data_IF_166272372478
#
_entry.id   IF_166272372478
#
_cell.length_a   1.000
_cell.length_b   1.000
_cell.length_c   1.000
_cell.angle_alpha   90.00
_cell.angle_beta   90.00
_cell.angle_gamma   90.00
#
_symmetry.space_group_name_H-M   'P 1'
#
loop_
_entity.id
_entity.type
_entity.pdbx_description
1 polymer ?
#
# COMPACT_ATOMS: atom_id res chain seq x y z
N UNK A 1 -63.17 9.92 32.90
CA UNK A 1 -63.01 10.72 31.62
C UNK A 1 -61.57 10.95 31.34
N UNK A 2 -61.11 10.75 30.14
CA UNK A 2 -60.17 11.78 29.92
C UNK A 2 -59.00 12.67 30.90
N UNK A 3 -57.85 11.97 30.78
CA UNK A 3 -56.82 12.74 31.19
C UNK A 3 -56.38 13.50 30.31
N UNK A 4 -55.84 14.39 30.29
CA UNK A 4 -55.15 15.48 29.32
C UNK A 4 -54.04 16.02 29.31
N UNK A 5 -53.30 15.17 28.43
CA UNK A 5 -51.67 15.11 28.52
C UNK A 5 -51.43 16.92 27.89
N UNK A 6 -50.39 17.40 28.94
CA UNK A 6 -49.81 18.94 28.11
C UNK A 6 -48.64 19.00 27.45
N UNK A 7 -48.82 19.10 26.14
CA UNK A 7 -47.78 19.09 25.59
C UNK A 7 -46.63 19.86 25.52
N UNK A 8 -45.15 19.75 26.05
CA UNK A 8 -44.03 20.22 25.58
C UNK A 8 -43.34 20.46 24.32
N UNK A 9 -42.94 21.89 24.08
CA UNK A 9 -42.99 22.18 22.19
C UNK A 9 -41.52 21.53 21.93
N UNK A 10 -41.36 20.93 20.76
CA UNK A 10 -40.70 20.09 19.97
C UNK A 10 -39.23 21.10 19.63
N UNK A 11 -38.11 21.02 20.16
CA UNK A 11 -37.19 21.76 19.74
C UNK A 11 -36.77 20.81 18.04
N UNK A 12 -36.67 21.78 17.36
CA UNK A 12 -35.82 21.00 15.70
C UNK A 12 -34.55 20.99 16.13
N UNK A 13 -34.41 19.59 16.20
CA UNK A 13 -32.98 19.16 16.05
C UNK A 13 -32.61 18.65 14.29
N UNK A 14 -32.63 19.99 13.82
CA UNK A 14 -32.06 19.71 12.07
C UNK A 14 -30.12 19.67 12.15
N UNK A 15 -29.76 18.19 13.01
CA UNK A 15 -28.47 17.71 12.28
C UNK A 15 -28.24 16.28 12.47
N UNK A 16 -28.99 15.73 12.16
CA UNK A 16 -28.49 14.38 12.11
C UNK A 16 -28.45 13.56 11.20
N UNK A 17 -26.92 13.98 10.71
CA UNK A 17 -26.37 12.65 9.17
C UNK A 17 -26.79 11.37 9.47
N UNK A 18 -27.10 10.50 8.50
CA UNK A 18 -27.28 9.18 8.66
C UNK A 18 -26.33 8.48 8.94
N UNK A 19 -26.52 7.53 9.54
CA UNK A 19 -25.65 6.22 9.61
C UNK A 19 -24.75 6.15 8.28
N UNK A 20 -23.83 5.22 8.24
CA UNK A 20 -22.97 4.99 6.93
C UNK A 20 -23.67 3.74 6.60
N UNK A 21 -24.18 4.06 5.49
CA UNK A 21 -24.17 2.80 4.70
C UNK A 21 -23.76 2.44 3.43
N UNK A 22 -22.53 1.74 2.98
CA UNK A 22 -21.53 1.44 2.21
C UNK A 22 -22.26 1.05 1.04
N UNK A 23 -22.92 2.18 -0.12
CA UNK A 23 -23.13 2.07 -1.08
C UNK A 23 -21.52 1.46 -2.27
N UNK A 24 -21.64 0.08 -2.40
CA UNK A 24 -20.65 -0.18 -3.43
C UNK A 24 -21.38 -0.84 -4.80
N UNK A 25 -21.51 0.58 -5.76
CA UNK A 25 -22.05 0.36 -6.58
C UNK A 25 -21.16 -0.41 -7.58
N UNK A 26 -21.47 -1.77 -8.02
CA UNK A 26 -21.05 -2.40 -8.74
C UNK A 26 -21.61 -2.42 -10.44
N UNK A 27 -20.58 -1.96 -11.83
CA UNK A 27 -21.31 -1.74 -12.72
C UNK A 27 -20.56 -2.61 -13.25
N UNK A 28 -21.09 -4.35 -13.79
CA UNK A 28 -20.71 -5.26 -14.17
C UNK A 28 -21.88 -5.96 -14.43
N UNK A 29 -22.55 -6.28 -15.69
CA UNK A 29 -23.70 -6.94 -16.11
C UNK A 29 -23.60 -8.75 -15.41
N UNK A 30 -24.89 -9.14 -14.80
CA UNK A 30 -24.82 -10.49 -14.24
C UNK A 30 -25.89 -10.97 -15.47
N UNK A 31 -25.00 -12.02 -16.30
CA UNK A 31 -25.36 -12.70 -17.06
C UNK A 31 -26.49 -13.88 -16.43
N UNK A 32 -28.05 -13.48 -16.38
CA UNK A 32 -29.01 -14.53 -15.90
C UNK A 32 -29.12 -15.80 -17.18
N UNK A 33 -29.35 -16.73 -17.25
CA UNK A 33 -29.80 -17.40 -17.77
C UNK A 33 -31.42 -17.78 -18.01
N UNK A 34 -32.20 -18.05 -19.37
CA UNK A 34 -32.82 -18.52 -19.93
C UNK A 34 -33.33 -18.48 -21.40
N UNK A 35 -34.26 -20.07 -21.14
CA UNK A 35 -33.91 -20.73 -22.82
C UNK A 35 -34.60 -20.99 -23.86
N UNK A 36 -34.16 -21.10 -25.32
CA UNK A 36 -34.54 -21.43 -26.17
C UNK A 36 -35.34 -20.57 -27.57
N UNK A 37 -34.74 -20.47 -28.45
CA UNK A 37 -35.36 -20.73 -29.87
C UNK A 37 -34.35 -20.96 -31.06
N UNK A 38 -34.31 -21.81 -31.52
CA UNK A 38 -34.12 -22.69 -32.83
C UNK A 38 -32.97 -21.75 -34.31
N UNK A 39 -31.79 -22.53 -34.09
CA UNK A 39 -32.03 -23.18 -35.11
C UNK A 39 -31.53 -22.26 -36.24
N UNK A 40 -29.54 -21.98 -36.79
CA UNK A 40 -29.38 -21.95 -38.62
C UNK A 40 -28.17 -22.44 -38.56
N UNK A 41 -27.50 -23.19 -39.46
CA UNK A 41 -26.38 -24.31 -39.23
C UNK A 41 -25.41 -23.86 -39.11
N UNK A 42 -24.37 -24.70 -38.41
CA UNK A 42 -22.80 -24.65 -38.41
C UNK A 42 -21.82 -25.04 -39.66
N UNK A 43 -21.15 -24.14 -39.66
CA UNK A 43 -19.82 -24.60 -40.25
C UNK A 43 -18.46 -24.53 -39.11
N UNK A 44 -17.99 -25.72 -39.42
CA UNK A 44 -16.74 -26.19 -38.40
C UNK A 44 -15.68 -25.42 -39.05
N UNK A 45 -14.77 -24.68 -38.28
CA UNK A 45 -12.98 -24.34 -38.76
C UNK A 45 -12.27 -23.77 -37.07
N UNK A 46 -11.51 -24.28 -36.89
CA UNK A 46 -10.29 -24.38 -36.25
C UNK A 46 -9.97 -22.70 -35.65
N UNK A 47 -9.25 -23.38 -34.44
CA UNK A 47 -8.10 -22.21 -33.36
C UNK A 47 -7.88 -21.33 -33.82
N UNK A 48 -7.16 -20.40 -33.61
CA UNK A 48 -5.85 -19.72 -33.38
C UNK A 48 -4.95 -19.58 -34.35
N UNK A 49 -4.17 -18.05 -34.03
CA UNK A 49 -3.73 -17.43 -33.43
C UNK A 49 -4.05 -15.59 -34.22
N UNK A 50 -3.83 -14.67 -33.32
CA UNK A 50 -2.47 -13.85 -33.70
C UNK A 50 -2.44 -12.77 -34.43
N UNK A 51 -3.13 -11.86 -34.93
CA UNK A 51 -2.96 -10.73 -36.16
C UNK A 51 -1.17 -10.07 -36.15
N UNK A 52 -0.67 -10.42 -37.21
CA UNK A 52 0.71 -10.14 -37.46
C UNK A 52 0.54 -8.76 -38.07
N UNK A 53 0.71 -7.60 -37.80
CA UNK A 53 0.69 -6.48 -38.12
C UNK A 53 2.15 -6.43 -39.37
N UNK A 54 2.01 -6.68 -40.21
CA UNK A 54 3.12 -6.40 -41.60
C UNK A 54 3.38 -4.86 -41.50
N UNK A 55 4.58 -4.48 -41.06
CA UNK A 55 5.68 -3.56 -41.21
C UNK A 55 5.98 -3.20 -43.18
N UNK A 56 4.84 -2.54 -43.57
CA UNK A 56 4.98 -1.86 -45.14
C UNK A 56 5.92 -0.62 -44.88
N UNK A 57 7.32 -0.92 -45.32
CA UNK A 57 8.62 0.55 -45.11
C UNK A 57 8.42 1.25 -45.94
N UNK A 58 7.29 2.28 -45.82
CA UNK A 58 6.60 3.43 -46.73
C UNK A 58 7.00 4.64 -45.47
N UNK A 59 8.01 5.62 -45.79
CA UNK A 59 8.39 6.68 -45.43
C UNK A 59 7.52 7.45 -45.54
N UNK A 60 6.68 8.21 -44.39
CA UNK A 60 6.01 9.15 -44.47
C UNK A 60 6.96 10.91 -44.13
N UNK A 61 7.02 11.92 -44.66
CA UNK A 61 7.52 12.68 -44.76
C UNK A 61 7.12 13.96 -43.55
N UNK A 62 6.40 13.52 -42.46
CA UNK A 62 6.09 14.10 -41.48
C UNK A 62 6.28 13.82 -40.12
N UNK A 63 7.12 13.14 -39.90
CA UNK A 63 7.66 12.44 -38.77
C UNK A 63 9.02 13.14 -38.02
N UNK A 64 9.42 14.69 -37.46
CA UNK A 64 10.08 14.85 -37.26
C UNK A 64 11.50 14.01 -36.33
N UNK A 65 11.57 12.96 -36.44
CA UNK A 65 12.98 12.47 -36.23
C UNK A 65 14.18 12.61 -35.73
N UNK A 66 14.26 13.64 -35.16
CA UNK A 66 15.33 14.14 -34.29
C UNK A 66 15.41 14.47 -32.84
N UNK A 67 14.37 13.67 -32.47
CA UNK A 67 14.26 14.06 -30.61
C UNK A 67 14.23 12.36 -30.24
N UNK A 68 14.48 11.64 -31.21
CA UNK A 68 14.83 9.71 -30.73
C UNK A 68 15.95 9.48 -30.90
N UNK A 69 17.57 10.32 -31.45
CA UNK A 69 18.40 9.88 -31.48
C UNK A 69 19.20 10.30 -30.36
N UNK A 70 18.74 11.09 -29.56
CA UNK A 70 19.23 11.09 -28.05
C UNK A 70 19.01 10.11 -27.20
N UNK A 71 18.60 8.95 -27.49
CA UNK A 71 18.01 8.39 -26.23
C UNK A 71 18.28 6.65 -27.29
N UNK A 72 18.82 6.43 -28.24
CA UNK A 72 19.86 5.15 -28.55
C UNK A 72 20.69 5.17 -27.45
N UNK A 73 21.08 3.92 -26.96
CA UNK A 73 22.01 3.37 -26.67
C UNK A 73 23.09 3.37 -27.87
N UNK A 74 23.88 4.12 -27.73
CA UNK A 74 25.30 3.69 -28.47
C UNK A 74 25.83 3.01 -27.49
N UNK A 75 26.22 1.95 -27.27
CA UNK A 75 26.97 0.51 -26.79
C UNK A 75 27.49 0.65 -28.44
N UNK A 76 28.68 0.98 -28.59
CA UNK A 76 29.74 1.05 -29.56
C UNK A 76 30.09 -0.82 -29.06
N UNK A 77 30.71 -0.87 -30.68
CA UNK A 77 31.50 -2.35 -30.02
C UNK A 77 33.34 -2.01 -29.83
N UNK A 78 33.49 -1.32 -29.69
CA UNK A 78 34.54 -0.46 -28.81
C UNK A 78 34.57 -0.73 -27.54
N UNK A 79 33.47 -1.26 -26.43
CA UNK A 79 33.55 -1.29 -24.92
C UNK A 79 34.15 -2.79 -24.92
N UNK A 80 34.40 -3.57 -26.17
CA UNK A 80 34.56 -5.13 -25.60
C UNK A 80 36.42 -5.21 -25.91
N UNK A 81 36.94 -4.19 -25.74
CA UNK A 81 38.29 -4.30 -25.18
C UNK A 81 38.85 -3.86 -24.44
N UNK A 82 38.20 -3.31 -23.03
CA UNK A 82 38.97 -3.74 -21.92
C UNK A 82 39.26 -4.43 -21.79
N UNK A 83 40.95 -4.73 -21.65
CA UNK A 83 42.33 -5.80 -21.23
C UNK A 83 41.68 -5.15 -19.90
N UNK A 84 41.94 -6.46 -18.99
CA UNK A 84 42.04 -7.13 -17.89
C UNK A 84 43.31 -6.61 -17.06
N UNK A 85 43.47 -5.07 -16.95
CA UNK A 85 44.22 -4.94 -15.82
C UNK A 85 44.17 -3.00 -15.40
N UNK A 86 42.56 -2.54 -15.90
CA UNK A 86 42.95 -0.99 -15.47
C UNK A 86 41.21 -0.74 -14.91
N UNK A 87 40.66 -1.42 -14.00
CA UNK A 87 39.57 -1.48 -13.26
C UNK A 87 40.12 0.23 -12.21
N UNK A 88 40.54 1.64 -12.45
CA UNK A 88 39.94 2.25 -12.16
C UNK A 88 39.04 2.93 -12.37
N UNK A 89 37.81 2.50 -11.53
CA UNK A 89 36.64 3.22 -11.77
C UNK A 89 36.49 4.26 -11.46
N UNK A 90 36.33 5.31 -13.13
CA UNK A 90 35.77 6.52 -12.81
C UNK A 90 34.21 6.68 -12.55
N UNK A 91 34.04 7.14 -11.10
CA UNK A 91 33.01 7.84 -10.48
C UNK A 91 32.47 8.55 -10.89
N UNK A 92 32.47 8.64 -12.26
CA UNK A 92 31.79 10.31 -13.23
C UNK A 92 30.53 9.57 -14.20
N UNK A 93 29.82 8.81 -13.90
CA UNK A 93 28.11 8.90 -14.63
C UNK A 93 27.77 9.48 -13.78
N UNK A 94 27.34 10.83 -13.76
CA UNK A 94 26.07 11.56 -13.39
C UNK A 94 24.64 10.31 -14.03
N UNK A 95 24.39 10.54 -12.51
CA UNK A 95 22.75 9.91 -12.38
C UNK A 95 22.18 10.07 -13.27
N UNK A 96 21.95 9.66 -14.41
CA UNK A 96 21.27 9.36 -15.74
C UNK A 96 20.21 8.40 -15.30
N UNK A 97 18.82 8.51 -15.05
CA UNK A 97 17.79 7.55 -14.79
C UNK A 97 17.89 6.56 -15.77
N UNK A 98 18.56 5.77 -16.34
CA UNK A 98 18.33 4.81 -17.41
C UNK A 98 16.57 4.22 -17.88
N UNK A 99 16.38 4.82 -18.85
CA UNK A 99 15.01 4.33 -18.96
C UNK A 99 15.12 2.93 -20.20
N UNK A 100 14.16 1.77 -19.16
CA UNK A 100 13.94 0.86 -20.65
C UNK A 100 12.80 0.91 -21.05
N UNK A 101 12.19 -0.01 -22.30
CA UNK A 101 11.67 0.12 -23.30
C UNK A 101 11.07 -1.56 -23.02
N UNK A 102 9.92 -1.96 -22.97
CA UNK A 102 9.65 -3.41 -23.44
C UNK A 102 10.26 -4.15 -24.75
N UNK A 103 11.35 -4.77 -24.65
CA UNK A 103 11.90 -5.29 -25.96
C UNK A 103 12.93 -4.49 -26.46
N UNK A 104 13.90 -3.29 -25.55
CA UNK A 104 15.27 -2.66 -25.76
C UNK A 104 16.02 -3.93 -25.06
N UNK A 105 17.14 -3.86 -25.81
CA UNK A 105 18.15 -4.59 -25.16
C UNK A 105 19.23 -3.76 -24.18
N UNK A 106 19.04 -4.08 -23.03
CA UNK A 106 19.83 -3.23 -22.00
C UNK A 106 21.32 -3.30 -21.81
N UNK A 107 22.13 -4.88 -21.81
CA UNK A 107 23.43 -5.26 -21.15
C UNK A 107 23.48 -6.76 -21.33
N UNK A 108 24.82 -7.20 -22.44
CA UNK A 108 25.12 -8.43 -22.70
C UNK A 108 25.43 -9.12 -21.05
N UNK A 109 24.93 -10.92 -21.58
CA UNK A 109 24.43 -11.46 -20.76
C UNK A 109 25.49 -12.39 -20.37
N UNK A 110 26.72 -11.79 -20.64
CA UNK A 110 28.45 -12.33 -20.38
C UNK A 110 28.68 -11.90 -19.33
N UNK A 111 28.54 -10.61 -18.94
CA UNK A 111 29.00 -9.87 -17.36
C UNK A 111 28.02 -9.25 -17.00
N UNK A 112 26.69 -9.59 -16.78
CA UNK A 112 25.64 -9.47 -16.08
C UNK A 112 24.60 -10.37 -16.41
N UNK A 113 23.81 -10.30 -14.77
CA UNK A 113 22.93 -11.71 -14.30
C UNK A 113 21.63 -10.78 -14.61
N UNK A 114 20.27 -11.31 -15.43
CA UNK A 114 18.71 -11.03 -15.20
C UNK A 114 18.35 -10.83 -14.08
N UNK A 115 17.92 -9.84 -13.48
CA UNK A 115 16.72 -9.65 -12.49
C UNK A 115 15.57 -9.39 -12.75
N UNK A 116 14.58 -9.03 -11.87
CA UNK A 116 13.13 -8.66 -12.64
C UNK A 116 12.94 -7.59 -13.41
N UNK A 117 12.03 -8.34 -14.16
CA UNK A 117 11.41 -7.16 -15.22
C UNK A 117 12.95 -7.22 -16.63
N UNK A 118 13.46 -8.23 -16.44
CA UNK A 118 14.50 -8.74 -17.87
C UNK A 118 14.11 -10.24 -18.12
N UNK A 119 14.92 -10.35 -19.45
CA UNK A 119 15.12 -11.72 -20.06
C UNK A 119 15.93 -11.68 -21.12
N UNK A 120 16.34 -13.16 -21.13
CA UNK A 120 17.51 -13.44 -22.33
C UNK A 120 16.54 -13.45 -23.29
N UNK A 121 17.66 -12.84 -24.42
CA UNK A 121 16.64 -12.75 -25.94
C UNK A 121 17.37 -14.88 -26.62
N UNK A 122 16.38 -15.39 -27.19
CA UNK A 122 16.48 -16.52 -27.92
C UNK A 122 17.95 -16.68 -28.91
N UNK A 123 18.16 -15.56 -29.62
CA UNK A 123 18.91 -15.09 -30.71
C UNK A 123 20.09 -14.26 -30.89
N UNK A 124 20.26 -13.92 -29.61
CA UNK A 124 21.28 -12.97 -29.00
C UNK A 124 21.81 -12.96 -27.63
N UNK A 125 22.72 -12.99 -27.24
CA UNK A 125 23.50 -12.98 -25.79
C UNK A 125 22.89 -11.83 -25.12
N UNK A 126 22.28 -11.28 -25.06
CA UNK A 126 22.04 -10.06 -24.52
C UNK A 126 20.52 -9.72 -23.70
N UNK A 127 20.74 -9.54 -22.47
CA UNK A 127 19.74 -9.06 -21.90
C UNK A 127 18.29 -8.07 -22.61
N UNK A 128 17.35 -8.65 -22.55
CA UNK A 128 16.22 -7.52 -22.76
C UNK A 128 15.16 -7.24 -21.50
N UNK A 129 14.90 -5.80 -21.59
CA UNK A 129 13.52 -5.24 -21.21
C UNK A 129 12.46 -6.11 -21.09
N UNK A 130 11.83 -6.75 -20.13
CA UNK A 130 9.94 -6.90 -20.23
C UNK A 130 9.23 -6.11 -20.24
N UNK A 131 9.43 -4.99 -19.25
CA UNK A 131 8.84 -3.99 -18.65
C UNK A 131 9.16 -2.42 -19.15
N UNK A 132 8.37 -1.60 -19.20
CA UNK A 132 8.78 -0.10 -19.24
C UNK A 132 9.16 0.19 -17.85
N UNK A 133 9.91 0.84 -17.76
CA UNK A 133 10.42 1.66 -16.55
C UNK A 133 12.06 1.99 -16.26
N UNK A 134 12.47 2.24 -14.84
CA UNK A 134 13.90 2.27 -14.69
C UNK A 134 14.48 0.80 -14.59
N UNK A 135 16.08 1.14 -14.91
CA UNK A 135 17.06 0.10 -15.10
C UNK A 135 17.47 0.20 -13.58
N UNK A 136 17.50 -0.20 -12.98
CA UNK A 136 18.02 -0.76 -11.38
C UNK A 136 19.41 -1.91 -11.41
N UNK A 137 20.46 -1.18 -11.56
CA UNK A 137 21.86 -2.01 -11.60
C UNK A 137 22.66 -1.99 -10.16
N UNK A 138 22.28 -3.37 -9.59
CA UNK A 138 23.28 -3.43 -8.37
C UNK A 138 23.93 -4.68 -8.47
N UNK A 139 25.49 -4.25 -8.74
CA UNK A 139 26.46 -4.91 -8.86
C UNK A 139 26.71 -5.62 -10.28
N UNK A 140 26.45 -6.79 -10.35
CA UNK A 140 26.30 -7.57 -11.56
C UNK A 140 24.87 -7.96 -12.01
N UNK A 141 23.73 -7.89 -11.18
CA UNK A 141 22.57 -7.77 -11.27
C UNK A 141 21.54 -6.40 -12.16
N UNK A 142 21.08 -6.54 -13.20
CA UNK A 142 20.52 -6.18 -13.59
C UNK A 142 18.95 -6.32 -13.59
N UNK A 143 17.80 -5.33 -13.36
CA UNK A 143 16.56 -4.98 -12.60
C UNK A 143 15.70 -4.39 -13.42
N UNK A 144 14.75 -4.26 -14.02
CA UNK A 144 13.70 -3.09 -14.61
C UNK A 144 12.62 -3.07 -13.95
N UNK A 145 12.53 -1.75 -12.77
CA UNK A 145 11.42 -1.33 -11.71
C UNK A 145 10.94 -0.62 -12.96
N UNK A 146 9.12 -1.09 -12.98
CA UNK A 146 8.28 -0.78 -13.42
C UNK A 146 7.69 0.58 -13.09
N UNK A 147 7.22 1.34 -14.19
CA UNK A 147 6.37 2.83 -13.58
C UNK A 147 5.17 2.71 -12.65
N UNK A 148 4.49 1.45 -13.27
CA UNK A 148 3.54 0.86 -12.17
C UNK A 148 3.63 -0.76 -11.98
N UNK A 149 3.54 -1.01 -10.41
CA UNK A 149 3.28 -2.27 -10.23
C UNK A 149 2.62 -2.57 -8.97
N UNK A 150 2.33 -3.87 -9.10
CA UNK A 150 1.36 -4.42 -7.51
C UNK A 150 2.55 -4.60 -6.88
N UNK A 151 1.91 -4.43 -5.21
CA UNK A 151 2.93 -4.70 -4.55
C UNK A 151 3.61 -6.08 -5.03
N UNK A 152 5.07 -6.73 -5.29
CA UNK A 152 5.66 -7.80 -4.92
C UNK A 152 5.99 -7.72 -3.42
N UNK A 153 5.55 -9.11 -2.61
CA UNK A 153 5.23 -9.01 -1.53
C UNK A 153 7.39 -9.56 -1.06
N UNK A 154 7.85 -8.94 -0.42
CA UNK A 154 9.35 -9.83 0.34
C UNK A 154 9.29 -10.60 1.56
N UNK A 155 10.02 -11.34 2.32
CA UNK A 155 9.76 -11.47 3.56
C UNK A 155 10.36 -10.66 4.67
N UNK A 156 9.83 -10.45 5.68
CA UNK A 156 9.97 -9.41 6.55
C UNK A 156 9.00 -8.10 6.17
N UNK A 157 8.41 -7.93 5.39
CA UNK A 157 7.69 -7.15 5.02
C UNK A 157 6.55 -6.23 5.82
N UNK A 158 6.63 -5.46 6.69
CA UNK A 158 5.07 -5.02 7.15
C UNK A 158 4.03 -5.03 6.42
N UNK A 159 2.78 -5.35 6.28
CA UNK A 159 1.84 -5.16 5.43
C UNK A 159 0.36 -5.13 5.93
N UNK A 160 -0.62 -4.56 5.60
CA UNK A 160 -1.87 -3.81 5.85
C UNK A 160 -2.73 -4.73 4.88
N UNK A 161 -3.96 -5.51 5.53
CA UNK A 161 -4.57 -6.69 4.56
C UNK A 161 -5.85 -6.81 5.16
N UNK A 162 -6.99 -6.98 3.96
CA UNK A 162 -8.23 -7.26 4.47
C UNK A 162 -8.40 -8.31 4.36
N UNK A 163 -9.42 -9.35 5.22
CA UNK A 163 -9.85 -10.57 4.96
C UNK A 163 -11.05 -10.72 3.82
N UNK A 164 -10.24 -11.82 3.08
CA UNK A 164 -11.58 -12.30 1.76
C UNK A 164 -12.41 -12.87 2.04
N UNK A 165 -11.86 -14.24 2.60
CA UNK A 165 -12.30 -15.35 2.81
C UNK A 165 -11.84 -15.79 4.03
N UNK A 166 -12.86 -16.64 4.81
CA UNK A 166 -12.25 -18.01 5.93
C UNK A 166 -12.71 -19.37 5.40
N UNK A 167 -10.93 -19.67 5.78
CA UNK A 167 -11.27 -21.23 4.52
C UNK A 167 -10.49 -22.05 5.77
N UNK A 168 -10.43 -23.72 5.83
CA UNK A 168 -9.91 -24.15 6.62
C UNK A 168 -8.56 -23.96 7.20
N UNK A 169 -8.24 -23.67 8.58
CA UNK A 169 -7.66 -23.70 9.02
C UNK A 169 -6.38 -22.36 8.37
N UNK A 170 -7.23 -21.43 7.54
CA UNK A 170 -6.32 -20.39 7.08
C UNK A 170 -7.72 -19.13 6.36
N UNK A 171 -7.16 -18.17 6.71
CA UNK A 171 -7.89 -16.93 6.13
C UNK A 171 -7.09 -16.53 4.72
N UNK A 172 -7.53 -15.84 4.13
CA UNK A 172 -7.32 -15.55 2.61
C UNK A 172 -7.34 -13.99 2.79
N UNK A 173 -5.84 -13.82 2.87
CA UNK A 173 -5.77 -11.93 3.05
C UNK A 173 -5.45 -11.12 1.52
N UNK A 174 -6.22 -10.15 1.32
CA UNK A 174 -5.92 -9.34 0.23
C UNK A 174 -4.78 -8.22 0.77
N UNK A 175 -3.90 -7.91 0.04
CA UNK A 175 -2.75 -6.99 0.35
C UNK A 175 -2.09 -6.35 -0.77
N UNK A 176 -2.62 -6.32 -2.14
CA UNK A 176 -2.91 -5.51 -2.85
C UNK A 176 -1.55 -6.20 -3.78
N UNK A 177 -1.55 -7.07 -3.74
CA UNK A 177 -0.03 -8.46 -4.01
C UNK A 177 -1.21 -8.82 -5.34
N UNK A 178 -0.12 -9.54 -6.59
CA UNK A 178 -0.80 -10.19 -7.55
C UNK A 178 -1.86 -11.72 -7.22
N UNK A 179 -1.36 -12.37 -5.73
CA UNK A 179 -2.04 -12.43 -5.48
C UNK A 179 -2.70 -12.72 -4.15
N UNK A 180 -3.55 -13.67 -3.55
CA UNK A 180 -4.09 -13.43 -2.11
C UNK A 180 -3.19 -14.15 -1.42
N UNK A 181 -2.42 -13.48 0.04
CA UNK A 181 -1.76 -14.45 1.04
C UNK A 181 -2.67 -14.69 1.55
N UNK A 182 -1.83 -16.31 2.34
CA UNK A 182 -2.39 -16.93 3.32
C UNK A 182 -2.03 -16.86 4.77
N UNK A 183 -3.21 -16.71 5.53
CA UNK A 183 -2.83 -15.80 7.23
C UNK A 183 -3.36 -17.58 7.65
N UNK A 184 -2.07 -18.38 8.33
CA UNK A 184 -2.66 -19.51 8.74
C UNK A 184 -2.86 -19.46 10.38
N UNK A 185 -3.90 -19.85 11.10
CA UNK A 185 -4.36 -20.11 11.86
C UNK A 185 -3.34 -20.64 12.73
N UNK A 186 -2.34 -21.36 12.70
CA UNK A 186 -0.62 -21.89 13.12
C UNK A 186 -0.52 -20.40 13.49
N UNK A 187 -0.63 -19.34 12.39
CA UNK A 187 0.63 -18.04 12.64
C UNK A 187 -0.13 -16.86 13.09
N UNK A 188 -1.17 -17.35 13.87
CA UNK A 188 -1.75 -16.21 14.78
C UNK A 188 -1.41 -16.28 16.18
N UNK A 189 -1.33 -15.13 16.98
CA UNK A 189 -1.63 -15.50 17.97
C UNK A 189 -2.91 -16.00 18.90
N UNK A 190 -2.97 -16.88 19.62
CA UNK A 190 -4.08 -17.60 19.89
C UNK A 190 -4.69 -16.70 21.14
N UNK A 191 -5.64 -16.56 21.88
CA UNK A 191 -6.24 -16.01 23.37
C UNK A 191 -5.53 -16.55 23.90
N UNK A 192 -4.64 -15.79 25.11
CA UNK A 192 -4.75 -15.97 26.13
C UNK A 192 -2.57 -16.03 26.37
N UNK A 193 -2.25 -15.92 25.35
CA UNK A 193 -0.84 -15.38 25.41
C UNK A 193 0.21 -16.16 25.60
N UNK A 194 -0.27 -17.82 26.05
CA UNK A 194 -0.05 -19.03 25.85
C UNK A 194 0.38 -19.58 24.84
N UNK A 195 1.78 -20.22 24.31
CA UNK A 195 2.01 -20.84 22.80
C UNK A 195 1.07 -22.47 23.48
N UNK A 196 -0.68 -22.23 23.77
CA UNK A 196 -0.74 -23.60 23.59
C UNK A 196 -0.83 -24.39 22.47
N UNK A 197 -1.06 -25.57 22.52
CA UNK A 197 -1.09 -26.59 21.03
C UNK A 197 -2.81 -26.34 20.53
N UNK A 198 -2.59 -25.90 19.65
CA UNK A 198 -3.92 -25.66 18.96
C UNK A 198 -4.84 -26.59 18.41
N UNK A 199 -6.48 -26.77 18.85
CA UNK A 199 -6.79 -27.66 19.41
C UNK A 199 -8.03 -27.45 18.39
N UNK A 200 -8.50 -28.71 17.58
CA UNK A 200 -9.58 -28.63 16.64
C UNK A 200 -11.15 -28.05 17.21
N UNK A 201 -11.29 -27.29 18.37
CA UNK A 201 -12.20 -26.22 18.26
C UNK A 201 -12.04 -24.45 18.34
N UNK A 202 -10.44 -24.48 17.70
CA UNK A 202 -9.98 -23.05 17.17
C UNK A 202 -9.92 -23.38 16.31
N UNK A 203 -10.46 -24.32 14.97
CA UNK A 203 -10.27 -24.23 13.71
C UNK A 203 -12.24 -23.85 13.81
N UNK A 204 -12.96 -24.11 14.62
CA UNK A 204 -14.61 -24.26 14.67
C UNK A 204 -14.41 -22.30 15.04
N UNK A 205 -14.02 -22.20 15.89
CA UNK A 205 -14.07 -20.72 16.17
C UNK A 205 -12.92 -19.36 15.37
N UNK A 206 -12.41 -19.92 14.53
CA UNK A 206 -11.87 -19.48 13.17
C UNK A 206 -12.90 -17.90 13.42
N UNK A 207 -14.18 -17.68 13.33
CA UNK A 207 -14.99 -16.67 12.84
C UNK A 207 -14.51 -15.71 14.01
N UNK A 208 -14.35 -15.83 14.81
CA UNK A 208 -14.45 -14.89 16.49
C UNK A 208 -12.81 -14.65 15.83
N UNK A 209 -12.20 -14.64 15.65
CA UNK A 209 -10.61 -14.05 15.49
C UNK A 209 -10.51 -12.89 14.39
N UNK A 210 -11.19 -13.69 12.98
CA UNK A 210 -10.88 -12.96 11.72
C UNK A 210 -12.26 -13.16 11.34
N UNK A 211 -12.70 -12.09 10.67
CA UNK A 211 -14.33 -12.13 9.71
C UNK A 211 -14.42 -11.71 8.21
N UNK A 212 -14.83 -12.01 7.79
CA UNK A 212 -14.96 -11.47 6.06
C UNK A 212 -14.78 -9.99 6.39
N UNK A 213 -13.83 -9.43 5.48
CA UNK A 213 -13.71 -7.79 5.20
C UNK A 213 -13.05 -7.26 6.87
N UNK A 214 -12.85 -7.61 7.88
CA UNK A 214 -11.47 -7.49 8.76
C UNK A 214 -10.22 -7.03 8.15
N UNK A 215 -9.72 -5.56 8.95
CA UNK A 215 -8.52 -5.41 8.30
C UNK A 215 -7.11 -5.87 9.54
N UNK A 216 -6.49 -6.06 9.33
CA UNK A 216 -5.18 -6.51 9.92
C UNK A 216 -4.40 -6.10 9.97
N UNK A 217 -3.13 -5.78 10.55
CA UNK A 217 -1.55 -5.87 10.17
C UNK A 217 -1.00 -7.28 10.58
N UNK A 218 0.11 -7.47 9.68
CA UNK A 218 0.65 -8.68 9.49
C UNK A 218 1.66 -8.78 8.95
N UNK A 219 3.29 -9.78 9.22
CA UNK A 219 4.50 -9.48 8.77
C UNK A 219 4.43 -10.37 7.62
N UNK A 220 5.13 -10.63 6.59
CA UNK A 220 5.51 -11.32 5.62
C UNK A 220 6.42 -12.31 6.11
N UNK A 221 5.94 -14.19 6.82
CA UNK A 221 6.60 -14.60 7.13
C UNK A 221 7.37 -15.12 5.83
N UNK A 222 6.85 -15.78 4.36
CA UNK A 222 7.48 -16.77 3.65
C UNK A 222 6.90 -16.39 2.43
N UNK A 223 7.83 -16.80 1.33
CA UNK A 223 7.00 -16.76 -0.11
C UNK A 223 7.28 -17.88 -0.26
N UNK A 224 5.84 -18.22 -1.40
CA UNK A 224 5.91 -19.73 -1.95
C UNK A 224 6.39 -19.37 -3.57
N UNK A 225 6.84 -20.90 -4.34
CA UNK A 225 7.56 -20.69 -5.35
C UNK A 225 6.26 -20.07 -6.15
N UNK A 226 4.83 -20.24 -5.91
CA UNK A 226 3.95 -19.94 -6.99
C UNK A 226 3.70 -18.22 -6.88
N UNK A 227 4.68 -17.46 -5.79
CA UNK A 227 4.64 -15.71 -6.09
C UNK A 227 3.80 -15.60 -4.31
N UNK A 228 2.49 -16.58 -4.51
CA UNK A 228 1.76 -16.18 -2.84
C UNK A 228 2.90 -16.33 -1.77
N UNK A 229 2.22 -15.39 -0.51
CA UNK A 229 2.99 -15.02 0.65
C UNK A 229 2.23 -16.06 1.56
N UNK A 230 2.91 -16.11 2.50
CA UNK A 230 2.29 -16.58 3.76
C UNK A 230 2.37 -15.34 4.99
N UNK A 231 1.67 -15.09 5.70
CA UNK A 231 1.40 -14.00 6.55
C UNK A 231 1.45 -14.83 8.30
N UNK A 232 1.84 -13.85 9.16
CA UNK A 232 2.11 -14.06 10.59
C UNK A 232 1.56 -13.30 11.48
N UNK A 233 0.79 -12.67 12.61
CA UNK A 233 0.78 -12.22 13.51
C UNK A 233 1.21 -12.43 14.97
N UNK A 234 2.43 -12.99 14.97
CA UNK A 234 2.99 -13.54 16.38
C UNK A 234 3.33 -12.44 16.94
N UNK A 235 3.58 -11.40 16.57
CA UNK A 235 3.60 -10.39 17.56
C UNK A 235 2.69 -9.21 18.02
N UNK A 236 2.74 -8.81 19.39
CA UNK A 236 1.33 -8.38 20.04
C UNK A 236 1.49 -7.08 19.27
N UNK A 237 2.37 -6.61 18.61
CA UNK A 237 1.87 -4.91 17.81
C UNK A 237 1.19 -5.60 16.30
N UNK A 238 0.83 -6.97 16.16
CA UNK A 238 0.50 -7.16 14.58
C UNK A 238 -0.93 -8.02 15.65
N UNK A 239 -1.96 -7.60 14.07
CA UNK A 239 -3.67 -8.05 14.86
C UNK A 239 -4.41 -7.34 14.37
N UNK A 240 -6.21 -7.52 14.70
CA UNK A 240 -7.01 -6.26 14.10
C UNK A 240 -6.88 -5.38 14.21
N UNK A 241 -7.21 -4.09 13.05
CA UNK A 241 -7.05 -3.06 13.28
C UNK A 241 -8.60 -2.11 14.00
N UNK A 242 -8.25 -1.13 14.23
CA UNK A 242 -9.48 -0.43 15.20
C UNK A 242 -8.96 1.12 15.34
N UNK A 243 -9.84 1.38 15.75
CA UNK A 243 -10.09 3.18 15.58
C UNK A 243 -9.36 3.82 14.65
N UNK A 244 -9.37 3.77 13.54
CA UNK A 244 -8.72 4.39 12.36
C UNK A 244 -9.75 4.27 11.07
N UNK A 245 -8.78 5.00 10.17
CA UNK A 245 -9.41 4.25 8.67
C UNK A 245 -7.71 4.25 7.81
N UNK A 246 -8.53 3.15 6.59
CA UNK A 246 -7.38 2.72 5.73
C UNK A 246 -7.39 3.86 4.72
N UNK A 247 -6.54 4.15 4.06
CA UNK A 247 -5.90 5.07 3.15
C UNK A 247 -4.98 3.95 2.03
N UNK A 248 -5.49 3.89 0.67
CA UNK A 248 -4.54 3.44 -0.35
C UNK A 248 -3.79 4.19 -0.84
N UNK A 249 -2.58 3.82 -1.19
CA UNK A 249 -1.66 4.24 -2.61
C UNK A 249 -0.93 3.59 -3.27
N UNK A 250 0.18 4.34 -3.92
CA UNK A 250 0.72 2.95 -4.97
C UNK A 250 2.29 2.69 -4.39
N UNK A 251 2.27 0.83 -4.05
CA UNK A 251 3.52 0.54 -3.36
C UNK A 251 4.40 1.22 -3.81
N UNK A 252 4.51 1.53 -5.24
CA UNK A 252 6.10 1.97 -5.56
C UNK A 252 6.42 3.19 -4.96
N UNK A 253 5.46 4.08 -4.36
CA UNK A 253 6.08 5.44 -3.71
C UNK A 253 6.07 5.15 -2.15
N UNK A 254 5.74 3.75 -1.51
CA UNK A 254 6.38 4.00 -0.10
C UNK A 254 7.82 4.11 -0.33
N UNK A 255 8.25 4.54 0.58
CA UNK A 255 9.52 4.08 1.05
C UNK A 255 9.70 3.14 2.53
N UNK A 256 10.85 2.54 2.18
CA UNK A 256 10.91 1.69 3.33
C UNK A 256 11.61 2.37 4.65
N UNK A 257 10.61 2.53 5.63
CA UNK A 257 11.64 3.04 6.59
C UNK A 257 12.02 1.99 7.57
N UNK A 258 12.74 2.29 8.56
CA UNK A 258 13.67 1.71 9.81
C UNK A 258 12.17 1.27 11.13
N UNK A 259 11.34 1.85 11.19
CA UNK A 259 10.05 1.25 11.42
C UNK A 259 8.75 1.88 10.74
N UNK A 260 7.85 1.10 10.43
CA UNK A 260 6.23 0.99 9.53
C UNK A 260 5.55 1.72 10.71
N UNK A 261 5.63 1.81 11.88
CA UNK A 261 4.73 2.21 12.76
C UNK A 261 5.52 3.79 13.46
N UNK A 262 4.53 4.29 13.12
CA UNK A 262 5.12 5.93 12.89
C UNK A 262 3.96 6.33 14.15
N UNK A 263 4.67 7.32 14.96
CA UNK A 263 3.58 8.37 15.55
C UNK A 263 3.98 9.73 15.14
N UNK A 264 2.59 10.37 14.75
CA UNK A 264 3.26 11.68 14.56
C UNK A 264 2.40 12.64 15.61
N UNK A 265 3.00 13.26 16.26
CA UNK A 265 3.02 14.15 17.13
C UNK A 265 3.31 15.48 17.01
N UNK A 266 2.58 16.26 16.64
CA UNK A 266 2.90 17.53 16.98
C UNK A 266 2.16 18.68 18.03
N UNK A 267 2.72 19.02 18.96
CA UNK A 267 1.70 19.86 19.99
C UNK A 267 1.04 21.55 19.55
N UNK A 268 1.86 22.04 18.49
CA UNK A 268 1.55 22.97 17.28
C UNK A 268 -0.01 22.75 16.72
N UNK A 269 0.09 21.57 16.43
CA UNK A 269 -1.21 21.40 15.47
C UNK A 269 -1.94 20.70 15.91
N UNK A 270 -1.84 20.08 16.97
CA UNK A 270 -2.72 19.67 18.60
C UNK A 270 -3.01 18.05 17.81
N UNK A 271 -1.56 17.62 16.78
CA UNK A 271 -1.82 16.33 16.01
C UNK A 271 -1.24 15.03 16.80
N UNK A 272 -1.94 14.31 17.07
CA UNK A 272 -2.19 12.88 17.69
C UNK A 272 -2.60 11.64 17.43
N UNK A 273 -1.57 11.44 16.81
CA UNK A 273 -2.19 10.38 15.50
C UNK A 273 -1.15 8.73 15.20
N UNK A 274 -1.30 8.13 15.22
CA UNK A 274 -0.97 6.83 14.68
C UNK A 274 -1.11 6.06 13.28
N UNK A 275 0.40 6.41 12.91
CA UNK A 275 0.43 5.67 11.22
C UNK A 275 0.85 4.29 11.54
N UNK A 276 0.21 3.48 10.71
CA UNK A 276 1.20 2.17 10.39
C UNK A 276 0.82 2.20 8.74
N UNK A 277 1.86 2.09 8.23
CA UNK A 277 2.68 1.70 6.73
C UNK A 277 3.00 1.24 6.27
N UNK A 278 2.03 0.12 5.70
CA UNK A 278 2.48 -1.12 5.33
C UNK A 278 3.10 -0.81 3.69
N UNK A 279 3.77 -1.58 3.53
CA UNK A 279 4.71 -2.07 1.98
C UNK A 279 3.96 -1.92 0.74
N UNK A 280 2.59 -2.58 1.41
CA UNK A 280 1.89 -3.00 0.41
C UNK A 280 0.90 -1.44 -0.48
N UNK A 281 1.01 -0.72 -0.18
CA UNK A 281 -0.03 0.29 -0.24
C UNK A 281 -0.60 0.68 0.53
N UNK A 282 -0.96 0.15 1.51
CA UNK A 282 -2.04 0.58 2.60
C UNK A 282 -1.59 0.69 3.88
N UNK A 283 -2.27 1.75 4.01
CA UNK A 283 -2.37 2.61 5.22
C UNK A 283 -3.07 2.95 6.83
N UNK A 284 -2.75 3.04 7.46
CA UNK A 284 -3.29 2.64 8.50
C UNK A 284 -3.31 4.05 9.28
N UNK A 285 -4.40 4.89 9.49
CA UNK A 285 -4.38 6.39 9.89
C UNK A 285 -5.47 5.81 11.47
N UNK A 286 -4.93 5.91 12.95
CA UNK A 286 -5.53 5.40 13.72
C UNK A 286 -5.86 6.40 15.45
N UNK A 287 -6.46 6.72 16.13
CA UNK A 287 -6.01 7.07 17.48
C UNK A 287 -4.73 6.91 17.79
N UNK A 288 -3.88 7.63 18.54
CA UNK A 288 -2.72 7.36 19.55
C UNK A 288 -2.83 6.14 20.57
N UNK A 289 -2.38 4.93 20.42
CA UNK A 289 -2.23 4.55 22.04
C UNK A 289 -0.63 4.09 22.16
N UNK A 290 -0.53 4.41 23.53
CA UNK A 290 1.17 4.60 23.48
C UNK A 290 1.02 2.84 24.18
N UNK A 291 2.45 2.76 23.27
CA UNK A 291 2.79 1.58 22.93
C UNK A 291 4.14 1.16 23.90
N UNK A 292 3.92 0.85 25.04
CA UNK A 292 6.04 0.37 25.54
C UNK A 292 6.51 -0.85 25.13
N UNK A 293 7.27 -0.50 24.76
CA UNK A 293 8.18 -1.86 23.86
C UNK A 293 8.66 -2.40 25.44
N UNK A 294 8.64 -4.48 25.69
CA UNK A 294 9.28 -4.92 26.14
C UNK A 294 11.02 -4.32 25.52
N UNK A 295 11.71 -3.69 26.28
CA UNK A 295 12.86 -3.64 25.73
C UNK A 295 13.57 -4.95 26.09
N UNK A 296 14.49 -5.55 25.36
CA UNK A 296 15.18 -6.53 25.50
C UNK A 296 16.40 -6.58 26.55
N UNK A 297 16.16 -5.66 27.36
CA UNK A 297 17.01 -5.26 28.44
C UNK A 297 16.85 -6.19 29.48
N UNK A 298 17.92 -7.19 29.68
CA UNK A 298 18.15 -7.97 30.87
C UNK A 298 17.84 -7.13 32.06
N UNK A 299 16.70 -6.29 32.55
CA UNK A 299 17.20 -6.38 33.65
C UNK A 299 16.12 -6.91 34.84
N UNK A 300 16.05 -6.37 36.13
CA UNK A 300 15.42 -7.21 36.97
C UNK A 300 13.75 -6.54 37.02
N UNK A 301 12.81 -7.69 36.79
CA UNK A 301 11.27 -7.08 37.26
C UNK A 301 10.99 -6.10 38.26
N UNK A 302 11.30 -4.86 38.04
CA UNK A 302 10.40 -3.93 39.25
C UNK A 302 9.90 -3.41 38.69
N UNK A 303 8.46 -3.31 39.10
CA UNK A 303 6.89 -2.68 38.66
C UNK A 303 6.47 -3.16 37.98
N UNK A 304 5.56 -3.71 37.79
CA UNK A 304 3.72 -4.40 37.12
C UNK A 304 3.13 -3.23 36.70
N UNK A 305 3.65 -2.73 35.58
CA UNK A 305 2.88 -1.85 35.04
C UNK A 305 2.32 -1.72 33.91
N UNK A 306 1.28 -1.77 33.24
CA UNK A 306 0.14 -2.32 32.36
C UNK A 306 1.33 -1.96 30.82
N UNK A 307 1.57 -3.36 30.49
CA UNK A 307 1.99 -3.27 29.09
C UNK A 307 0.52 -3.16 28.12
N UNK A 308 1.01 -1.97 27.27
CA UNK A 308 -0.54 -1.69 26.31
C UNK A 308 0.28 -1.47 25.12
N UNK A 309 -0.80 -2.57 24.55
CA UNK A 309 -0.52 -2.92 23.26
C UNK A 309 -1.36 -1.84 22.07
N UNK A 310 -1.11 -2.03 20.98
CA UNK A 310 -2.23 -1.15 19.77
C UNK A 310 -3.86 -1.67 20.23
N UNK A 311 -3.96 -2.46 20.51
CA UNK A 311 -5.34 -3.47 21.31
C UNK A 311 -5.60 -2.46 22.30
N UNK A 312 -5.22 -1.71 23.19
CA UNK A 312 -5.83 -1.61 24.56
C UNK A 312 -4.39 -1.04 25.51
N UNK A 313 -5.26 -1.10 26.97
CA UNK A 313 -4.47 -1.36 28.19
C UNK A 313 -4.79 -2.90 28.73
N UNK A 314 -3.63 -3.92 28.61
CA UNK A 314 -3.69 -4.79 28.84
C UNK A 314 -2.24 -5.91 28.58
N UNK A 315 -2.08 -6.57 29.63
CA UNK A 315 -0.70 -7.18 29.24
C UNK A 315 -1.04 -8.58 28.81
N UNK A 316 -1.30 -8.52 27.14
CA UNK A 316 -1.79 -9.99 26.71
C UNK A 316 -2.69 -10.93 26.53
N UNK A 317 -3.61 -10.78 27.64
CA UNK A 317 -4.49 -10.77 28.53
C UNK A 317 -6.09 -10.98 27.90
N UNK A 318 -6.41 -9.60 27.58
CA UNK A 318 -7.78 -9.34 27.54
C UNK A 318 -8.12 -9.89 25.74
N UNK A 319 -8.22 -10.95 25.29
CA UNK A 319 -8.34 -11.63 24.11
C UNK A 319 -9.45 -10.88 23.48
N UNK A 320 -10.34 -10.70 24.18
CA UNK A 320 -11.67 -10.35 23.95
C UNK A 320 -11.64 -8.61 23.21
N UNK A 321 -10.67 -7.82 23.84
CA UNK A 321 -9.79 -6.47 23.60
C UNK A 321 -9.17 -6.49 21.88
N UNK A 322 -8.07 -7.49 21.81
CA UNK A 322 -7.36 -8.03 20.38
C UNK A 322 -8.10 -8.08 19.30
N UNK A 323 -9.29 -8.63 19.63
CA UNK A 323 -10.50 -9.27 17.98
C UNK A 323 -11.76 -8.83 18.26
N UNK A 324 -12.01 -7.87 19.13
CA UNK A 324 -13.40 -6.68 19.28
C UNK A 324 -13.02 -5.79 17.95
N UNK A 325 -14.00 -6.19 17.39
CA UNK A 325 -14.90 -5.08 16.26
C UNK A 325 -15.23 -3.95 16.83
N UNK A 326 -15.29 -3.77 18.27
CA UNK A 326 -15.85 -2.28 18.91
C UNK A 326 -14.89 -1.36 19.11
N UNK A 327 -15.28 -0.22 18.13
CA UNK A 327 -14.82 0.89 18.25
C UNK A 327 -14.03 1.65 19.57
N UNK A 328 -13.68 2.29 20.17
CA UNK A 328 -13.74 3.35 21.31
C UNK A 328 -14.84 3.96 20.61
N UNK A 329 -15.90 4.53 22.21
CA UNK A 329 -17.08 5.16 22.38
C UNK A 329 -16.58 6.48 22.04
N UNK A 330 -15.08 6.93 22.51
CA UNK A 330 -14.62 8.16 22.68
C UNK A 330 -14.07 8.42 21.64
N UNK A 331 -14.56 8.86 20.56
CA UNK A 331 -13.56 8.85 19.47
C UNK A 331 -13.88 10.85 18.74
N UNK A 332 -12.94 11.72 19.40
CA UNK A 332 -13.80 12.76 19.45
C UNK A 332 -13.39 13.69 17.86
N UNK A 333 -14.37 14.49 17.67
CA UNK A 333 -14.16 15.17 16.26
C UNK A 333 -13.13 15.78 15.89
N UNK A 334 -12.51 16.35 17.11
CA UNK A 334 -10.91 16.95 16.49
C UNK A 334 -10.32 15.86 15.75
N UNK A 335 -9.76 14.97 16.75
CA UNK A 335 -9.27 13.48 16.49
C UNK A 335 -9.81 13.17 14.97
N UNK A 336 -10.68 12.81 14.80
CA UNK A 336 -11.53 12.49 13.38
C UNK A 336 -11.22 13.01 11.93
N UNK A 337 -11.11 14.74 12.53
CA UNK A 337 -10.77 15.91 11.39
C UNK A 337 -9.10 15.69 11.44
N UNK A 338 -8.24 15.49 12.06
CA UNK A 338 -6.74 15.38 11.83
C UNK A 338 -6.59 14.43 11.33
N UNK A 339 -7.20 12.71 11.71
CA UNK A 339 -7.28 11.60 10.74
C UNK A 339 -7.62 11.95 9.32
N UNK A 340 -8.65 12.98 8.93
CA UNK A 340 -9.13 12.64 7.95
C UNK A 340 -8.14 14.10 6.97
N UNK A 341 -7.32 14.37 7.64
CA UNK A 341 -6.34 15.61 6.88
C UNK A 341 -5.16 14.62 6.66
N UNK A 342 -4.91 13.91 7.33
CA UNK A 342 -3.19 13.46 7.31
C UNK A 342 -3.96 12.68 6.18
N UNK A 343 -4.74 11.64 5.99
CA UNK A 343 -5.39 10.79 5.00
C UNK A 343 -5.47 11.78 3.60
N UNK A 344 -6.18 13.06 3.27
CA UNK A 344 -5.91 14.01 2.45
C UNK A 344 -4.44 13.68 1.81
N UNK A 345 -3.52 14.48 3.08
CA UNK A 345 -2.10 14.59 2.43
C UNK A 345 -1.92 13.97 1.87
N UNK A 346 -1.86 12.21 2.41
CA UNK A 346 -1.56 11.08 1.50
C UNK A 346 -1.86 10.79 0.31
N UNK A 347 -3.45 11.45 0.22
CA UNK A 347 -3.67 11.38 -1.08
C UNK A 347 -3.70 12.29 -2.19
N UNK A 348 -2.87 13.02 -1.80
CA UNK A 348 -2.26 14.67 -2.38
C UNK A 348 -1.00 13.48 -2.69
N UNK A 349 -0.32 13.43 -1.53
CA UNK A 349 1.20 12.90 -1.92
C UNK A 349 1.63 11.52 -3.53
N UNK A 350 0.20 10.87 -3.25
CA UNK A 350 0.22 9.86 -4.43
C UNK A 350 -0.56 10.28 -5.71
N UNK A 351 -1.13 10.87 -5.86
CA UNK A 351 -1.78 12.07 -6.52
C UNK A 351 -0.51 12.74 -7.37
N UNK A 352 0.43 13.53 -6.53
CA UNK A 352 1.67 13.77 -7.25
C UNK A 352 2.94 13.16 -7.39
N UNK A 353 2.69 11.68 -7.38
CA UNK A 353 3.93 10.80 -7.35
C UNK A 353 4.94 11.22 -6.48
N UNK A 354 4.71 11.80 -5.47
CA UNK A 354 6.07 11.96 -4.38
C UNK A 354 6.36 10.71 -3.33
N UNK A 355 7.18 10.36 -3.24
CA UNK A 355 7.56 9.24 -2.13
C UNK A 355 7.18 9.65 -0.70
N UNK A 356 6.50 8.82 -0.19
CA UNK A 356 5.78 8.65 0.94
C UNK A 356 6.77 8.12 2.23
N UNK A 357 6.53 8.98 3.26
CA UNK A 357 7.46 8.48 4.18
C UNK A 357 6.81 9.05 5.08
N UNK A 358 7.51 8.84 6.60
CA UNK A 358 7.03 9.22 7.78
C UNK A 358 6.91 10.99 7.95
N UNK A 359 8.77 11.32 7.73
CA UNK A 359 8.94 12.94 7.07
C UNK A 359 7.87 13.84 6.08
N UNK A 360 7.94 13.40 4.85
CA UNK A 360 7.10 13.79 3.97
C UNK A 360 5.71 14.10 4.31
N UNK A 361 4.65 12.79 4.98
CA UNK A 361 3.11 13.21 5.07
C UNK A 361 3.38 13.92 6.47
N UNK A 362 4.38 13.87 7.65
CA UNK A 362 4.55 15.22 8.62
C UNK A 362 4.20 16.79 8.23
N UNK A 363 5.35 16.83 7.35
CA UNK A 363 5.88 18.10 6.53
C UNK A 363 4.16 18.47 5.70
N UNK A 364 4.02 17.79 4.63
CA UNK A 364 2.82 18.07 3.82
C UNK A 364 1.59 18.62 4.84
N UNK A 365 1.31 17.67 6.02
CA UNK A 365 0.10 17.98 7.42
C UNK A 365 0.60 19.40 7.74
N UNK A 366 1.78 19.92 8.03
CA UNK A 366 2.45 21.07 8.48
C UNK A 366 2.08 21.95 7.46
N UNK A 367 2.29 21.78 5.89
CA UNK A 367 1.76 23.03 5.10
C UNK A 367 0.47 22.98 5.05
N UNK A 368 -0.20 22.33 5.04
CA UNK A 368 -1.82 22.45 4.86
C UNK A 368 -2.43 22.83 5.97
N UNK A 369 -1.83 23.02 7.20
CA UNK A 369 -1.83 24.26 8.18
C UNK A 369 -2.18 25.43 7.89
N UNK A 370 -1.46 26.15 7.42
CA UNK A 370 -0.80 26.91 6.89
C UNK A 370 -2.22 27.36 5.67
N UNK A 371 -2.05 26.75 4.92
CA UNK A 371 -3.24 27.59 3.54
C UNK A 371 -4.28 26.85 4.13
N UNK A 372 -5.13 25.45 4.42
CA UNK A 372 -6.29 25.10 4.95
C UNK A 372 -6.68 25.82 6.75
N UNK A 373 -5.90 26.26 7.05
CA UNK A 373 -5.87 26.32 8.63
C UNK A 373 -5.84 25.36 9.35
N UNK A 374 -6.25 25.66 10.88
CA UNK A 374 -5.60 24.52 11.97
C UNK A 374 -7.12 23.50 12.31
N UNK A 375 -8.44 24.28 11.92
CA UNK A 375 -9.76 23.02 12.00
C UNK A 375 -10.87 23.05 10.63
N UNK A 376 -10.90 22.24 10.24
CA UNK A 376 -11.57 21.99 9.32
C UNK A 376 -12.97 22.11 9.84
N UNK A 377 -13.70 23.57 9.37
CA UNK A 377 -14.75 23.95 9.88
C UNK A 377 -16.06 23.41 8.90
N UNK A 378 -15.90 23.82 7.59
CA UNK A 378 -16.74 23.64 6.63
C UNK A 378 -16.67 22.90 5.92
N UNK A 379 -17.97 22.49 5.26
CA UNK A 379 -18.34 21.80 3.91
C UNK A 379 -17.38 21.89 3.36
N UNK A 380 -17.47 23.01 2.66
CA UNK A 380 -16.49 23.08 1.14
C UNK A 380 -14.46 23.06 1.74
N UNK A 381 -14.17 23.32 2.98
CA UNK A 381 -13.02 23.03 3.75
C UNK A 381 -13.00 21.25 3.80
N UNK A 382 -13.86 20.42 3.31
CA UNK A 382 -13.57 19.01 3.30
C UNK A 382 -12.80 18.72 1.92
N UNK A 383 -13.18 19.76 0.98
CA UNK A 383 -12.32 18.65 -0.72
C UNK A 383 -11.30 19.73 -1.01
N UNK A 384 -10.85 20.50 -0.16
CA UNK A 384 -9.36 21.13 -1.30
C UNK A 384 -8.24 20.22 -1.35
N UNK A 385 -8.50 18.86 -1.11
CA UNK A 385 -7.59 17.58 -1.69
C UNK A 385 -8.10 17.69 -3.20
N UNK A 386 -9.15 18.34 -4.21
CA UNK A 386 -9.41 18.22 -5.13
C UNK A 386 -9.09 19.68 -5.92
N UNK A 387 -8.69 20.10 -4.96
CA UNK A 387 -8.21 21.75 -6.02
C UNK A 387 -6.56 21.29 -6.19
N UNK A 388 -6.76 21.78 -7.55
CA UNK A 388 -5.52 21.26 -8.31
C UNK A 388 -4.36 22.47 -8.01
N UNK A 389 -5.12 23.46 -7.73
CA UNK A 389 -3.63 25.23 -7.66
C UNK A 389 -3.59 25.00 -6.29
N UNK A 390 -4.45 24.87 -5.34
CA UNK A 390 -3.87 24.11 -3.36
C UNK A 390 -2.80 23.23 -3.35
N UNK A 391 -3.23 22.33 -4.12
CA UNK A 391 -2.36 21.14 -4.07
C UNK A 391 -0.99 21.53 -4.75
N UNK A 392 -1.17 21.82 -5.99
CA UNK A 392 0.03 22.04 -6.42
C UNK A 392 1.02 23.01 -5.75
N UNK A 393 0.62 24.05 -5.57
CA UNK A 393 1.57 25.49 -4.26
C UNK A 393 1.63 24.63 -3.30
N UNK A 394 0.93 23.45 -2.23
CA UNK A 394 1.16 23.33 -1.10
C UNK A 394 2.84 22.19 -1.86
N UNK A 395 2.47 21.16 -2.92
CA UNK A 395 3.23 20.21 -3.52
C UNK A 395 4.53 21.27 -3.43
N UNK A 396 4.82 21.92 -4.42
CA UNK A 396 5.79 23.20 -4.64
C UNK A 396 6.70 23.34 -3.23
N UNK A 397 5.74 24.01 -2.35
CA UNK A 397 6.69 24.44 -1.23
C UNK A 397 6.98 23.06 -0.68
N UNK A 398 6.75 21.80 -0.52
CA UNK A 398 7.28 20.31 0.09
C UNK A 398 8.49 20.04 -0.74
N UNK A 399 8.59 20.67 -1.68
CA UNK A 399 9.66 20.05 -2.56
C UNK A 399 10.77 21.32 -2.41
N UNK A 400 10.46 22.58 -2.32
CA UNK A 400 11.12 23.58 -1.62
C UNK A 400 11.99 23.33 -0.56
N UNK A 401 11.05 22.71 0.46
CA UNK A 401 11.30 22.54 1.42
C UNK A 401 11.78 23.73 2.55
N UNK A 402 11.78 24.94 1.70
CA UNK A 402 11.21 26.38 2.74
C UNK A 402 9.70 26.33 3.34
N UNK A 403 10.42 27.15 4.39
CA UNK A 403 8.99 27.50 5.24
C UNK A 403 8.75 28.64 5.24
N UNK A 404 7.10 28.98 4.81
CA UNK A 404 6.14 29.85 4.30
C UNK A 404 6.76 31.09 4.73
N UNK A 405 7.69 31.62 5.66
CA UNK A 405 8.65 32.80 6.11
C UNK A 405 9.87 32.84 5.27
N UNK A 406 9.99 32.36 4.09
CA UNK A 406 10.78 33.18 3.65
C UNK A 406 10.53 32.63 2.09
#
# INVERSE_FOLDING_TARGET
MAAKLSSAPASTSSDVLPPFVIHASSSRPSSSSKKNASSQRRLKGSNTPSRLVHYSGEAHPASSSSRLSRYAPTFTKDDMDMDQDDTEIGDDDEEDVKIAVAGTSIASSHIFMKGHGTFLSTNSDEILSSMCGTVERVNKLISVRPARSRYAAEVGDLVIGRVTEVGPKRWKVDINAKTDSALQLSSINLPGGIQRRKVESDELQMRNFFQENDLLVAEVQMMFQDNSSALHTRSLRYGKLKNGVLVTASPNLIQRLKSHFVHLKDDDISLNVDLIIGLNGYIWIAKHFPYNQPSNSSGPATNSEQQRGLAGSGVGMDIDATYSDQNDADLSVELRRQIQRVAKCIHILDAYHHPISDVTIHSLVSISVTYVGHILQQQEQQDWHRDANLTSLMMEQLRAGSSLAE
#
